data_IF_606303540186
#
_entry.id   IF_606303540186
#
_cell.length_a   1.000
_cell.length_b   1.000
_cell.length_c   1.000
_cell.angle_alpha   90.00
_cell.angle_beta   90.00
_cell.angle_gamma   90.00
#
_symmetry.space_group_name_H-M   'P 1'
#
loop_
_entity.id
_entity.type
_entity.pdbx_description
1 polymer ?
#
# COMPACT_ATOMS: atom_id res chain seq x y z
N UNK A 1 -7.15 22.24 35.53
CA UNK A 1 -7.60 20.72 35.77
C UNK A 1 -8.67 21.24 34.77
N UNK A 2 -8.82 20.19 33.65
CA UNK A 2 -9.43 19.92 32.94
C UNK A 2 -9.81 18.86 31.52
N UNK A 3 -9.61 17.57 31.80
CA UNK A 3 -9.07 16.64 30.80
C UNK A 3 -10.25 16.46 30.09
N UNK A 4 -9.34 16.68 28.44
CA UNK A 4 -9.90 16.75 27.17
C UNK A 4 -10.11 14.98 27.31
N UNK A 5 -11.52 14.45 26.73
CA UNK A 5 -12.02 13.76 26.55
C UNK A 5 -11.42 12.52 25.23
N UNK A 6 -10.65 11.78 25.29
CA UNK A 6 -9.76 11.12 24.67
C UNK A 6 -11.21 10.02 24.00
N UNK A 7 -11.91 10.34 22.66
CA UNK A 7 -13.26 9.50 22.21
C UNK A 7 -12.44 8.40 21.75
N UNK A 8 -12.40 6.93 22.82
CA UNK A 8 -12.28 5.59 22.22
C UNK A 8 -13.43 5.29 20.85
N UNK A 9 -12.06 4.76 20.14
CA UNK A 9 -12.71 3.71 19.03
C UNK A 9 -14.18 3.16 19.39
N UNK A 10 -14.91 2.77 18.18
CA UNK A 10 -15.97 1.64 18.98
C UNK A 10 -15.52 0.13 19.12
N UNK A 11 -16.36 -0.50 20.21
CA UNK A 11 -15.41 -1.73 20.32
C UNK A 11 -16.51 -2.63 19.56
N UNK A 12 -15.90 -3.41 18.40
CA UNK A 12 -16.55 -4.15 17.54
C UNK A 12 -16.86 -5.71 18.29
N UNK A 13 -17.58 -6.18 18.88
CA UNK A 13 -17.99 -7.76 19.79
C UNK A 13 -17.35 -9.02 18.82
N UNK A 14 -17.23 -8.94 17.53
CA UNK A 14 -17.34 -10.23 17.48
C UNK A 14 -17.16 -9.42 15.54
N UNK A 15 -16.67 -10.93 14.75
CA UNK A 15 -16.39 -10.95 13.52
C UNK A 15 -17.70 -10.54 12.45
N UNK A 16 -18.73 -11.25 13.45
CA UNK A 16 -20.16 -11.18 12.42
C UNK A 16 -20.64 -9.38 12.11
N UNK A 17 -19.86 -9.02 13.22
CA UNK A 17 -20.90 -7.31 13.22
C UNK A 17 -20.20 -6.40 11.82
N UNK A 18 -18.62 -7.01 11.99
CA UNK A 18 -18.29 -6.46 11.12
C UNK A 18 -17.77 -6.94 9.26
N UNK A 19 -18.57 -8.00 9.35
CA UNK A 19 -19.21 -8.44 8.00
C UNK A 19 -20.58 -7.60 7.43
N UNK A 20 -21.37 -7.56 8.21
CA UNK A 20 -22.55 -6.54 8.31
C UNK A 20 -22.55 -5.36 7.40
N UNK A 21 -21.52 -4.70 8.60
CA UNK A 21 -21.39 -3.13 8.32
C UNK A 21 -20.42 -3.21 6.32
N UNK A 22 -19.80 -4.08 6.13
CA UNK A 22 -19.50 -4.00 5.11
C UNK A 22 -20.23 -4.48 3.35
N UNK A 23 -21.22 -4.83 3.75
CA UNK A 23 -21.87 -5.82 2.84
C UNK A 23 -23.23 -4.66 2.47
N UNK A 24 -23.59 -3.58 3.10
CA UNK A 24 -24.84 -2.46 2.99
C UNK A 24 -23.64 -1.29 2.05
N UNK A 25 -22.71 -1.44 1.91
CA UNK A 25 -21.76 -0.22 1.34
C UNK A 25 -21.51 -0.29 -0.41
N UNK A 26 -21.76 -1.54 -0.39
CA UNK A 26 -21.38 -1.87 -2.13
C UNK A 26 -21.94 -2.96 -2.69
N UNK A 27 -22.69 -2.45 -3.58
CA UNK A 27 -23.58 -3.15 -4.79
C UNK A 27 -22.88 -3.87 -5.50
N UNK A 28 -23.76 -5.06 -5.71
CA UNK A 28 -23.16 -6.35 -5.82
C UNK A 28 -23.25 -6.69 -7.30
N UNK A 29 -22.42 -6.81 -8.64
CA UNK A 29 -22.25 -7.23 -9.93
C UNK A 29 -21.97 -8.80 -10.26
N UNK A 30 -22.42 -8.94 -11.56
CA UNK A 30 -22.50 -10.83 -11.43
C UNK A 30 -21.13 -11.17 -11.60
N UNK A 31 -21.04 -12.88 -11.63
CA UNK A 31 -20.23 -13.82 -12.26
C UNK A 31 -20.59 -13.78 -13.70
N UNK A 32 -19.12 -13.91 -14.81
CA UNK A 32 -19.18 -14.53 -15.97
C UNK A 32 -17.98 -15.48 -16.04
N UNK A 33 -18.36 -16.51 -16.61
CA UNK A 33 -18.18 -17.96 -16.51
C UNK A 33 -17.47 -18.48 -17.87
N UNK A 34 -16.39 -19.07 -17.59
CA UNK A 34 -15.96 -20.88 -18.55
C UNK A 34 -15.93 -19.89 -19.75
N UNK A 35 -14.92 -20.51 -20.63
CA UNK A 35 -14.46 -21.08 -21.97
C UNK A 35 -13.25 -21.72 -21.85
N UNK A 36 -13.28 -23.06 -22.48
CA UNK A 36 -11.85 -23.74 -22.36
C UNK A 36 -11.15 -23.89 -24.20
N UNK A 37 -10.11 -24.69 -24.11
CA UNK A 37 -10.10 -25.33 -25.50
C UNK A 37 -8.50 -24.51 -26.08
N UNK A 38 -7.05 -25.47 -25.70
CA UNK A 38 -6.36 -26.04 -26.66
C UNK A 38 -6.05 -25.27 -27.91
N UNK A 39 -4.68 -25.38 -28.43
CA UNK A 39 -4.25 -25.90 -29.42
C UNK A 39 -2.49 -26.09 -29.31
N UNK A 40 -2.04 -26.91 -29.53
CA UNK A 40 -0.68 -26.63 -29.71
C UNK A 40 0.30 -26.33 -31.18
N UNK A 41 1.34 -25.88 -31.06
CA UNK A 41 2.16 -25.39 -32.37
C UNK A 41 3.22 -25.18 -32.07
N UNK A 42 4.22 -25.76 -31.98
CA UNK A 42 5.87 -25.09 -32.41
C UNK A 42 5.86 -24.16 -33.29
N UNK A 43 6.85 -23.48 -32.74
CA UNK A 43 7.62 -22.19 -33.52
C UNK A 43 8.85 -21.49 -32.95
N UNK A 44 9.79 -21.97 -33.94
CA UNK A 44 10.99 -21.60 -33.38
C UNK A 44 11.13 -20.00 -33.83
N UNK A 45 11.42 -19.29 -32.93
CA UNK A 45 11.44 -17.80 -33.03
C UNK A 45 11.96 -16.79 -32.05
N UNK A 46 13.25 -15.92 -32.21
CA UNK A 46 13.11 -14.90 -31.28
C UNK A 46 13.72 -14.97 -30.00
N UNK A 47 14.79 -14.55 -29.71
CA UNK A 47 15.07 -13.69 -28.16
C UNK A 47 14.06 -12.86 -28.19
N UNK A 48 12.75 -12.94 -27.38
CA UNK A 48 11.59 -11.69 -27.07
C UNK A 48 12.73 -10.57 -26.33
N UNK A 49 13.37 -9.57 -26.75
CA UNK A 49 13.72 -8.56 -26.09
C UNK A 49 12.36 -7.96 -25.21
N UNK A 50 12.44 -8.59 -23.89
CA UNK A 50 10.91 -7.99 -22.74
C UNK A 50 11.10 -6.43 -23.12
N UNK A 51 10.17 -6.29 -23.64
CA UNK A 51 9.55 -5.15 -23.85
C UNK A 51 9.51 -4.67 -22.09
N UNK A 52 10.18 -3.75 -21.73
CA UNK A 52 10.27 -3.06 -20.30
C UNK A 52 8.59 -2.56 -20.64
N UNK A 53 7.69 -3.07 -19.55
CA UNK A 53 6.33 -2.76 -19.76
C UNK A 53 6.24 -1.19 -19.17
N UNK A 54 5.40 -0.43 -19.70
CA UNK A 54 5.46 1.03 -20.14
C UNK A 54 5.25 1.59 -18.42
N UNK A 55 5.65 2.65 -17.90
CA UNK A 55 5.56 3.27 -16.51
C UNK A 55 4.44 3.33 -16.57
N UNK A 56 3.86 3.20 -15.08
CA UNK A 56 2.03 3.78 -14.82
C UNK A 56 2.41 4.93 -14.36
N UNK A 57 1.17 5.61 -14.81
CA UNK A 57 1.22 7.05 -14.01
C UNK A 57 -0.26 7.06 -13.30
N UNK A 58 -0.18 7.64 -12.13
CA UNK A 58 -1.41 7.91 -11.13
C UNK A 58 -1.96 9.05 -10.81
N UNK A 59 -2.95 10.02 -10.74
CA UNK A 59 -3.01 11.16 -10.46
C UNK A 59 -3.58 11.38 -9.10
N UNK A 60 -3.00 11.85 -8.37
CA UNK A 60 -3.58 12.00 -7.05
C UNK A 60 -3.88 13.74 -7.00
N UNK A 61 -5.03 13.57 -6.53
CA UNK A 61 -6.37 14.74 -6.54
C UNK A 61 -6.16 15.43 -5.53
N UNK A 62 -6.23 16.94 -5.03
CA UNK A 62 -6.46 17.68 -4.43
C UNK A 62 -7.50 17.57 -3.55
N UNK A 63 -7.91 17.85 -2.34
CA UNK A 63 -8.70 17.96 -1.44
C UNK A 63 -9.43 19.45 -1.93
N UNK A 64 -10.47 19.73 -1.59
CA UNK A 64 -10.81 21.16 -1.53
C UNK A 64 -11.34 21.74 -0.16
N UNK A 65 -11.23 22.63 0.13
CA UNK A 65 -12.13 23.39 1.26
C UNK A 65 -11.27 22.66 2.77
N UNK A 66 -10.44 22.25 3.05
CA UNK A 66 -10.12 21.77 4.09
C UNK A 66 -10.71 20.33 4.83
N UNK A 67 -11.64 19.77 4.08
CA UNK A 67 -12.16 18.49 4.47
C UNK A 67 -10.59 17.34 4.63
N UNK A 68 -10.75 16.57 5.19
CA UNK A 68 -9.91 15.77 5.24
C UNK A 68 -11.04 14.09 5.68
N UNK A 69 -9.79 12.90 5.20
CA UNK A 69 -10.77 11.82 5.75
C UNK A 69 -10.53 11.42 6.83
N UNK A 70 -11.67 11.20 7.81
CA UNK A 70 -11.50 10.62 9.11
C UNK A 70 -11.95 9.14 8.93
N UNK A 71 -12.69 8.21 7.70
CA UNK A 71 -12.52 6.94 7.86
C UNK A 71 -12.67 6.81 6.30
N UNK A 72 -12.31 5.36 6.60
CA UNK A 72 -11.93 4.51 5.21
C UNK A 72 -13.28 4.70 3.78
N UNK A 73 -14.28 4.90 4.14
CA UNK A 73 -15.77 4.88 3.92
C UNK A 73 -16.01 6.54 3.24
N UNK A 74 -15.02 7.78 4.15
CA UNK A 74 -15.62 8.91 4.18
C UNK A 74 -15.95 8.62 2.39
N UNK A 75 -17.11 9.90 2.02
CA UNK A 75 -17.30 10.07 0.39
C UNK A 75 -16.50 11.06 -0.48
N UNK A 76 -15.83 11.19 0.81
CA UNK A 76 -14.64 11.81 0.18
C UNK A 76 -13.27 11.15 -0.44
N UNK A 77 -13.34 10.30 -0.66
CA UNK A 77 -12.84 8.97 -1.29
C UNK A 77 -13.45 8.95 -2.70
N UNK A 78 -14.55 9.30 -3.16
CA UNK A 78 -15.25 9.40 -4.08
C UNK A 78 -14.28 10.35 -5.58
N UNK A 79 -13.21 11.32 -4.91
CA UNK A 79 -12.64 12.38 -5.61
C UNK A 79 -11.59 11.67 -5.69
N UNK A 80 -11.11 10.38 -5.10
CA UNK A 80 -10.07 9.82 -5.36
C UNK A 80 -9.78 8.63 -6.88
N UNK A 81 -8.71 8.70 -7.83
CA UNK A 81 -8.56 7.97 -8.61
C UNK A 81 -8.31 6.92 -7.83
N UNK A 82 -9.01 5.23 -8.14
CA UNK A 82 -8.19 3.70 -8.11
C UNK A 82 -7.53 3.11 -8.63
N UNK A 83 -6.67 2.48 -8.30
CA UNK A 83 -5.74 1.58 -9.24
C UNK A 83 -5.68 0.36 -8.63
N UNK A 84 -5.56 -0.77 -8.98
CA UNK A 84 -5.34 -2.24 -9.16
C UNK A 84 -3.77 -2.25 -8.69
N UNK A 85 -3.58 -3.21 -7.49
CA UNK A 85 -2.17 -3.55 -7.06
C UNK A 85 -2.15 -5.18 -7.50
N UNK A 86 -1.86 -5.74 -9.25
CA UNK A 86 -2.31 -6.85 -9.92
C UNK A 86 -1.31 -7.12 -10.55
N UNK A 87 -0.02 -6.58 -10.20
CA UNK A 87 1.37 -7.21 -11.03
C UNK A 87 1.38 -8.36 -10.38
N UNK A 88 0.99 -9.53 -10.02
CA UNK A 88 1.88 -10.15 -9.17
C UNK A 88 3.13 -11.41 -9.75
N UNK A 89 4.29 -10.74 -8.96
CA UNK A 89 5.63 -11.85 -8.95
C UNK A 89 5.60 -12.91 -9.32
N UNK A 90 6.50 -13.61 -10.40
CA UNK A 90 6.10 -15.28 -10.61
C UNK A 90 6.16 -16.04 -9.58
N UNK A 91 7.04 -15.66 -8.74
CA UNK A 91 7.10 -16.06 -7.40
C UNK A 91 6.18 -16.50 -6.33
N UNK A 92 5.20 -15.84 -6.57
CA UNK A 92 3.57 -15.79 -5.89
C UNK A 92 3.30 -16.76 -6.09
N UNK A 93 2.57 -17.50 -5.03
CA UNK A 93 1.91 -18.78 -5.02
C UNK A 93 0.98 -18.32 -6.18
N UNK A 94 -0.39 -19.27 -6.61
CA UNK A 94 -1.74 -19.16 -6.70
C UNK A 94 -2.49 -17.94 -6.37
N UNK A 95 -2.19 -17.26 -4.85
CA UNK A 95 -3.38 -16.97 -4.42
C UNK A 95 -2.95 -15.45 -4.75
N UNK A 96 -4.30 -14.59 -5.06
CA UNK A 96 -4.45 -13.57 -5.71
C UNK A 96 -5.85 -12.16 -5.04
N UNK A 97 -4.94 -11.67 -4.18
CA UNK A 97 -5.99 -10.71 -3.23
C UNK A 97 -6.29 -9.34 -4.02
N UNK A 98 -7.59 -9.39 -3.84
CA UNK A 98 -7.81 -8.09 -4.66
C UNK A 98 -7.26 -6.54 -4.02
N UNK A 99 -6.22 -6.49 -4.60
CA UNK A 99 -5.64 -5.02 -3.90
C UNK A 99 -5.90 -4.07 -4.23
N UNK A 100 -6.88 -2.88 -3.38
CA UNK A 100 -7.39 -0.85 -4.24
C UNK A 100 -6.67 -0.30 -3.52
N UNK A 101 -5.48 0.71 -4.49
CA UNK A 101 -5.17 1.92 -3.91
C UNK A 101 -5.67 3.24 -4.21
N UNK A 102 -5.55 3.77 -3.39
CA UNK A 102 -6.11 5.08 -3.13
C UNK A 102 -5.42 6.12 -2.93
N UNK A 103 -5.02 7.32 -3.66
CA UNK A 103 -4.06 8.73 -2.72
C UNK A 103 -4.82 9.83 -3.08
N UNK A 104 -5.32 10.67 -2.08
CA UNK A 104 -5.75 12.49 -2.20
C UNK A 104 -4.49 12.97 -1.30
N UNK A 105 -4.34 14.03 -1.47
CA UNK A 105 -3.31 15.19 -1.13
C UNK A 105 -4.01 16.33 -0.84
N UNK A 106 -3.93 17.70 0.20
CA UNK A 106 -3.67 18.88 0.88
C UNK A 106 -1.83 18.95 0.68
N UNK A 107 -2.39 20.36 1.27
CA UNK A 107 -1.17 21.47 1.61
C UNK A 107 -0.03 21.05 2.03
N UNK A 108 -1.23 19.72 3.13
CA UNK A 108 0.31 19.41 4.49
C UNK A 108 0.54 18.03 4.53
N UNK A 109 -0.38 17.09 4.15
CA UNK A 109 -0.71 15.86 3.80
C UNK A 109 -1.19 15.09 2.92
N UNK A 110 -0.34 13.75 2.43
CA UNK A 110 -0.48 12.54 1.65
C UNK A 110 -1.61 11.89 2.40
N UNK A 111 -2.80 11.44 1.89
CA UNK A 111 -4.16 10.59 2.48
C UNK A 111 -4.04 8.89 1.61
N UNK A 112 -3.06 8.40 2.05
CA UNK A 112 -3.29 6.77 1.42
C UNK A 112 -4.43 5.60 1.69
N UNK A 113 -4.72 5.33 0.90
CA UNK A 113 -6.02 3.90 1.40
C UNK A 113 -5.68 2.80 1.02
N UNK A 114 -5.61 1.69 1.09
CA UNK A 114 -5.33 0.66 0.84
C UNK A 114 -7.03 -0.38 0.98
N UNK A 115 -7.75 -0.72 0.71
CA UNK A 115 -8.68 -1.84 0.49
C UNK A 115 -8.22 -3.03 -0.05
N UNK A 116 -8.33 -4.17 0.82
CA UNK A 116 -8.04 -5.37 0.10
C UNK A 116 -8.89 -6.87 0.83
N UNK A 117 -9.30 -7.33 -0.33
CA UNK A 117 -10.39 -8.47 -0.50
C UNK A 117 -9.21 -9.75 -0.10
N UNK A 118 -8.89 -10.54 0.80
CA UNK A 118 -8.19 -11.37 1.16
C UNK A 118 -8.23 -12.43 1.46
N UNK A 119 -7.57 -13.52 1.60
CA UNK A 119 -7.90 -15.20 2.39
C UNK A 119 -6.27 -15.54 3.15
N UNK A 120 -5.93 -16.04 4.30
CA UNK A 120 -4.74 -15.97 4.60
C UNK A 120 -3.86 -15.09 5.10
N UNK A 121 -4.95 -14.34 5.98
CA UNK A 121 -4.84 -13.42 6.21
C UNK A 121 -3.22 -13.28 7.93
N UNK A 122 -2.51 -12.88 7.82
CA UNK A 122 -1.98 -12.91 9.36
C UNK A 122 -0.92 -11.59 9.81
N UNK A 123 -0.84 -11.43 11.21
CA UNK A 123 -0.49 -10.34 11.51
C UNK A 123 0.22 -10.99 13.19
N UNK A 124 1.54 -10.89 12.86
CA UNK A 124 2.12 -11.09 14.17
C UNK A 124 3.38 -10.15 14.84
N UNK A 125 3.82 -9.44 13.63
CA UNK A 125 5.02 -8.13 13.74
C UNK A 125 4.10 -6.95 14.49
N UNK A 126 4.27 -7.15 15.57
CA UNK A 126 3.24 -5.52 16.12
C UNK A 126 4.48 -4.80 16.71
N UNK A 127 4.20 -3.68 16.12
CA UNK A 127 5.14 -2.23 16.98
C UNK A 127 5.91 -1.36 15.84
N UNK A 128 6.32 -0.77 15.84
CA UNK A 128 6.95 0.28 14.92
C UNK A 128 8.36 0.01 14.36
N UNK A 129 8.48 -0.29 13.23
CA UNK A 129 10.34 -0.76 12.50
C UNK A 129 10.28 -2.42 12.96
N UNK A 130 8.97 -2.99 12.60
CA UNK A 130 9.05 -4.28 12.88
C UNK A 130 9.16 -4.95 11.44
N UNK A 131 8.97 -5.97 11.40
CA UNK A 131 9.23 -7.06 9.79
C UNK A 131 8.18 -7.16 9.37
N UNK A 132 6.97 -6.15 9.04
CA UNK A 132 5.82 -5.92 9.12
C UNK A 132 5.60 -7.04 7.28
N UNK A 133 6.79 -6.97 6.44
CA UNK A 133 6.49 -7.52 5.30
C UNK A 133 6.36 -9.35 5.19
N UNK A 134 6.67 -9.58 6.52
CA UNK A 134 6.34 -11.26 6.87
C UNK A 134 5.14 -11.09 6.93
N UNK A 135 4.61 -10.60 7.35
CA UNK A 135 2.61 -10.82 7.76
C UNK A 135 1.78 -10.22 6.24
N UNK A 136 0.47 -10.21 6.25
CA UNK A 136 -0.26 -9.58 5.25
C UNK A 136 0.24 -8.38 5.67
N UNK A 137 0.51 -7.49 4.21
CA UNK A 137 1.42 -6.04 4.33
C UNK A 137 0.81 -5.51 2.75
N UNK A 138 0.38 -3.74 3.00
CA UNK A 138 0.55 -3.19 2.00
C UNK A 138 1.35 -2.27 1.68
N UNK A 139 1.88 -1.56 1.25
CA UNK A 139 3.30 -0.72 1.08
C UNK A 139 2.79 0.41 -0.23
N UNK A 140 3.30 1.70 0.27
CA UNK A 140 3.76 2.58 -0.43
C UNK A 140 4.54 3.15 -0.56
N UNK A 141 5.40 3.12 -1.73
CA UNK A 141 6.94 3.90 -1.78
C UNK A 141 6.53 5.12 -2.24
N UNK A 142 7.34 6.23 -2.03
CA UNK A 142 7.19 7.50 -2.67
C UNK A 142 8.65 8.11 -2.28
N UNK A 143 8.63 9.00 -3.59
CA UNK A 143 10.33 9.45 -3.99
C UNK A 143 9.36 11.18 -4.10
N UNK A 144 9.46 12.32 -3.43
CA UNK A 144 8.89 13.46 -3.39
C UNK A 144 9.87 14.51 -4.67
N UNK A 145 9.19 14.22 -5.62
CA UNK A 145 9.89 15.55 -6.58
C UNK A 145 11.34 14.48 -6.95
N UNK A 146 11.78 15.66 -7.20
CA UNK A 146 13.69 15.60 -7.04
C UNK A 146 14.75 14.69 -6.11
N UNK A 147 13.60 14.42 -5.34
CA UNK A 147 14.49 14.03 -3.68
C UNK A 147 15.43 13.35 -3.93
N UNK A 148 16.73 13.51 -3.06
CA UNK A 148 17.64 12.14 -3.38
C UNK A 148 17.23 10.68 -3.05
N UNK A 149 16.64 10.37 -1.99
CA UNK A 149 16.01 9.33 -1.91
C UNK A 149 14.23 9.14 -1.94
N UNK A 150 13.82 8.24 -1.50
CA UNK A 150 12.54 7.77 -1.37
C UNK A 150 12.08 6.99 0.21
N UNK A 151 10.71 6.92 0.42
CA UNK A 151 10.59 6.37 1.27
C UNK A 151 9.57 5.26 1.16
N UNK A 152 9.63 4.39 2.03
CA UNK A 152 8.59 3.25 1.96
C UNK A 152 7.91 2.80 3.65
N UNK A 153 6.63 3.32 3.06
CA UNK A 153 5.58 3.23 4.26
C UNK A 153 5.21 1.77 4.42
N UNK A 154 5.53 0.70 4.90
CA UNK A 154 5.48 -0.75 4.81
C UNK A 154 4.37 -0.78 6.62
N UNK A 155 2.71 -1.53 5.91
CA UNK A 155 2.14 -1.25 7.17
C UNK A 155 1.00 -3.02 7.33
N UNK A 156 1.58 -3.63 7.91
CA UNK A 156 0.81 -4.58 8.00
C UNK A 156 -0.71 -4.76 8.34
N UNK A 157 -1.55 -5.80 8.30
CA UNK A 157 -3.17 -5.31 8.24
C UNK A 157 -3.70 -5.14 9.63
N UNK A 158 -2.53 -5.32 10.69
CA UNK A 158 -2.70 -4.93 11.94
C UNK A 158 -2.39 -3.71 12.51
N UNK A 159 -2.15 -2.66 11.62
CA UNK A 159 -1.53 -1.63 11.41
C UNK A 159 -0.21 -1.04 11.85
N UNK A 160 0.90 -2.00 12.18
CA UNK A 160 2.25 -1.45 12.48
C UNK A 160 2.93 -0.82 11.47
N UNK A 161 3.89 -0.59 11.35
CA UNK A 161 4.40 1.00 10.37
C UNK A 161 5.75 0.51 10.56
N UNK A 162 6.36 -0.09 9.43
CA UNK A 162 8.02 0.24 8.80
C UNK A 162 8.17 1.46 7.95
N UNK A 163 8.99 1.97 7.74
CA UNK A 163 9.51 3.44 7.57
C UNK A 163 10.44 3.46 7.58
N UNK A 164 11.91 4.02 6.44
CA UNK A 164 13.05 4.01 5.93
C UNK A 164 12.85 4.99 5.17
N UNK A 165 14.15 5.83 4.87
CA UNK A 165 14.33 6.99 3.90
C UNK A 165 15.30 6.09 3.30
N UNK A 166 15.54 6.20 2.04
CA UNK A 166 16.26 5.06 1.19
C UNK A 166 17.05 6.27 0.36
N UNK A 167 18.47 6.08 0.01
CA UNK A 167 18.62 7.27 -0.79
C UNK A 167 19.61 6.17 -1.63
N UNK A 168 20.50 5.17 -1.22
CA UNK A 168 21.08 4.30 -2.19
C UNK A 168 20.38 2.80 -2.13
N UNK A 169 19.60 2.30 -2.50
CA UNK A 169 18.89 1.54 -2.61
C UNK A 169 19.64 -0.37 -2.61
N UNK A 170 20.82 0.05 -3.19
CA UNK A 170 21.87 -1.53 -3.44
C UNK A 170 21.67 -1.72 -2.66
N UNK A 171 21.52 -3.71 -2.15
CA UNK A 171 21.35 -4.35 -1.22
C UNK A 171 23.20 -4.45 -0.73
N UNK A 172 23.01 -4.54 1.19
CA UNK A 172 24.24 -4.75 1.41
C UNK A 172 24.04 -5.83 2.92
N UNK A 173 24.80 -6.57 2.87
CA UNK A 173 24.63 -7.23 4.50
C UNK A 173 24.20 -6.65 5.59
N UNK A 174 22.59 -6.91 5.88
CA UNK A 174 22.05 -6.19 6.94
C UNK A 174 21.20 -5.28 6.34
N UNK A 175 20.97 -4.76 5.19
CA UNK A 175 20.61 -3.58 4.28
C UNK A 175 20.23 -3.13 3.91
N UNK A 176 20.63 -1.45 3.32
CA UNK A 176 21.01 -1.08 2.07
C UNK A 176 22.08 0.12 2.62
N UNK A 177 22.92 -0.13 0.96
CA UNK A 177 24.22 1.22 1.30
C UNK A 177 23.74 2.47 1.98
N UNK A 178 22.54 2.79 1.55
CA UNK A 178 22.16 4.44 2.09
C UNK A 178 20.53 4.39 2.58
N UNK A 179 20.28 4.12 3.78
CA UNK A 179 19.26 4.33 4.45
C UNK A 179 19.09 4.87 5.84
N UNK A 180 18.36 5.54 6.34
CA UNK A 180 17.93 5.57 7.85
C UNK A 180 16.34 5.35 8.17
N UNK A 181 16.73 4.58 9.39
CA UNK A 181 15.20 4.46 9.65
C UNK A 181 14.65 5.86 10.44
N UNK A 182 13.19 6.26 9.74
CA UNK A 182 12.60 7.17 10.41
C UNK A 182 12.46 7.08 11.99
N UNK A 183 12.90 8.22 12.42
CA UNK A 183 12.77 8.29 13.84
C UNK A 183 11.41 8.07 14.30
N UNK A 184 10.94 7.29 15.43
CA UNK A 184 9.80 7.31 16.26
C UNK A 184 9.04 7.95 16.27
N UNK A 185 9.76 9.66 16.85
CA UNK A 185 9.00 10.40 17.17
C UNK A 185 8.12 11.22 16.09
N UNK A 186 8.80 11.34 14.63
CA UNK A 186 8.51 11.82 13.41
C UNK A 186 7.56 10.77 12.70
N UNK A 187 7.97 9.37 12.97
CA UNK A 187 7.03 8.04 12.76
C UNK A 187 5.55 8.22 13.66
N UNK A 188 5.43 8.38 14.60
CA UNK A 188 4.38 8.80 15.36
C UNK A 188 3.19 10.10 14.65
N UNK A 189 3.57 10.67 13.92
CA UNK A 189 2.67 11.63 13.33
C UNK A 189 2.12 11.06 12.22
N UNK A 190 2.29 10.02 11.47
CA UNK A 190 1.80 9.41 10.49
C UNK A 190 0.39 8.44 11.58
N UNK A 191 -0.73 9.20 10.97
CA UNK A 191 -1.74 8.49 11.71
C UNK A 191 -2.18 7.16 10.50
N UNK A 192 -2.27 6.25 11.45
CA UNK A 192 -3.04 4.54 10.73
C UNK A 192 -4.12 4.33 11.36
N UNK A 193 -5.14 3.73 10.06
CA UNK A 193 -6.35 3.65 10.73
C UNK A 193 -6.64 2.35 10.07
N UNK A 194 -7.26 1.35 11.07
CA UNK A 194 -6.81 -0.44 10.34
C UNK A 194 -8.46 -0.70 10.51
N UNK A 195 -8.72 -2.23 10.12
CA UNK A 195 -9.72 -2.70 10.22
C UNK A 195 -9.33 -3.76 11.08
N UNK A 196 -8.51 -4.72 11.39
CA UNK A 196 -8.11 -5.62 11.35
C UNK A 196 -7.42 -5.61 13.25
N UNK A 197 -7.33 -6.73 14.06
CA UNK A 197 -6.80 -6.33 15.36
C UNK A 197 -5.32 -6.39 15.00
N UNK A 198 -4.52 -5.49 16.34
CA UNK A 198 -3.06 -5.70 16.45
C UNK A 198 -2.09 -6.86 15.71
N UNK A 199 -2.63 -8.02 16.05
CA UNK A 199 -2.60 -9.88 16.20
C UNK A 199 -3.45 -10.36 15.60
N UNK A 200 -3.30 -11.10 14.03
CA UNK A 200 -4.21 -12.07 13.80
C UNK A 200 -3.28 -12.94 13.82
N UNK A 201 -3.41 -13.75 14.72
CA UNK A 201 -2.49 -15.39 14.76
C UNK A 201 -4.15 -16.68 15.66
N UNK A 202 -4.36 -17.52 15.53
CA UNK A 202 -3.84 -17.71 14.01
C UNK A 202 -4.51 -17.49 12.68
N UNK A 203 -4.16 -17.88 11.82
CA UNK A 203 -4.05 -16.90 10.54
C UNK A 203 -5.22 -17.16 10.06
N UNK A 204 -5.97 -16.30 9.64
CA UNK A 204 -7.44 -16.30 8.81
C UNK A 204 -7.64 -16.74 7.43
N UNK A 205 -7.96 -17.73 7.42
CA UNK A 205 -7.92 -18.91 5.69
C UNK A 205 -9.25 -18.40 5.36
N UNK A 206 -10.03 -18.07 6.11
CA UNK A 206 -11.69 -17.87 5.34
C UNK A 206 -11.57 -16.23 4.66
N UNK A 207 -12.32 -15.57 3.84
CA UNK A 207 -12.19 -14.70 2.99
C UNK A 207 -13.21 -13.70 4.10
N UNK A 208 -11.58 -12.71 4.12
CA UNK A 208 -11.96 -11.40 5.01
C UNK A 208 -11.55 -10.02 4.55
N UNK A 209 -12.40 -9.05 4.43
CA UNK A 209 -11.81 -7.62 4.12
C UNK A 209 -11.28 -6.55 4.86
N UNK A 210 -10.29 -6.41 4.50
CA UNK A 210 -9.68 -5.30 5.21
C UNK A 210 -8.87 -3.86 4.69
N UNK A 211 -8.99 -3.24 5.70
CA UNK A 211 -8.16 -1.57 5.14
C UNK A 211 -6.97 -1.62 5.79
N UNK A 212 -6.51 -0.51 5.48
CA UNK A 212 -5.46 0.54 5.91
C UNK A 212 -5.64 2.16 5.10
N UNK A 213 -5.38 2.52 6.34
CA UNK A 213 -5.43 4.33 5.89
C UNK A 213 -4.34 4.81 6.65
N UNK A 214 -3.34 5.43 6.06
CA UNK A 214 -2.67 6.76 6.22
C UNK A 214 -2.54 7.74 6.00
N UNK A 215 -2.43 8.76 6.60
CA UNK A 215 -2.54 10.02 6.53
C UNK A 215 -1.11 10.79 6.87
N UNK A 216 -0.63 10.60 6.45
CA UNK A 216 1.20 11.12 5.82
C UNK A 216 1.54 12.63 6.22
N UNK A 217 1.87 13.23 7.42
CA UNK A 217 2.11 14.87 7.31
C UNK A 217 2.87 15.00 6.30
N UNK A 218 3.48 15.76 5.63
CA UNK A 218 4.54 16.69 4.75
C UNK A 218 5.72 16.85 5.46
N UNK A 219 5.30 17.00 6.67
CA UNK A 219 6.43 17.45 7.73
C UNK A 219 7.69 16.31 7.81
N UNK A 220 7.11 15.21 7.94
CA UNK A 220 7.93 13.69 8.48
C UNK A 220 8.43 13.51 6.87
N UNK A 221 7.94 13.56 6.02
CA UNK A 221 8.69 13.92 4.54
C UNK A 221 9.83 14.88 4.93
N UNK A 222 9.71 15.91 4.86
CA UNK A 222 10.65 17.10 5.14
C UNK A 222 11.83 17.16 5.96
N UNK A 223 11.24 16.35 7.00
CA UNK A 223 12.46 15.91 7.97
C UNK A 223 13.65 15.34 7.17
N UNK A 224 13.68 14.25 6.03
CA UNK A 224 15.07 13.67 5.59
C UNK A 224 15.05 14.22 4.04
N UNK A 225 14.05 14.78 3.45
CA UNK A 225 14.11 15.02 1.64
C UNK A 225 14.07 16.70 1.71
N UNK A 226 14.44 17.31 0.77
CA UNK A 226 14.30 18.55 0.68
C UNK A 226 13.41 18.65 -0.77
N UNK A 227 12.44 19.43 -0.28
CA UNK A 227 11.17 19.51 -1.24
C UNK A 227 10.02 20.66 -1.09
N UNK A 228 9.70 21.19 -2.11
CA UNK A 228 9.00 22.59 -1.59
C UNK A 228 7.30 21.67 -0.68
N UNK A 229 6.55 21.16 -1.77
CA UNK A 229 5.66 20.35 -1.19
C UNK A 229 4.70 20.20 -2.66
N UNK A 230 4.09 19.56 -2.64
CA UNK A 230 3.00 18.50 -3.95
C UNK A 230 2.12 20.46 -4.57
N UNK A 231 2.32 20.67 -5.32
CA UNK A 231 1.85 21.61 -6.96
C UNK A 231 1.00 20.95 -7.53
N UNK A 232 0.29 21.41 -8.09
CA UNK A 232 -0.54 21.16 -9.33
C UNK A 232 0.52 20.90 -10.73
N UNK A 233 0.63 19.60 -11.20
CA UNK A 233 1.37 19.54 -12.23
C UNK A 233 2.43 18.78 -11.86
N UNK A 234 3.00 18.83 -10.61
CA UNK A 234 4.34 18.16 -9.80
C UNK A 234 4.08 16.47 -10.39
N UNK A 235 5.16 16.26 -10.72
CA UNK A 235 5.78 14.79 -10.54
C UNK A 235 6.46 14.28 -9.66
N UNK A 236 5.90 13.31 -8.81
CA UNK A 236 6.79 12.23 -7.90
C UNK A 236 6.89 11.35 -8.41
N UNK A 237 7.81 10.53 -8.27
CA UNK A 237 8.28 8.86 -8.42
C UNK A 237 6.93 7.99 -7.10
N UNK A 238 6.80 6.31 -7.29
CA UNK A 238 6.20 5.77 -6.34
C UNK A 238 5.96 4.77 -7.07
N UNK A 239 5.03 3.67 -5.75
CA UNK A 239 4.28 2.57 -5.95
C UNK A 239 4.10 2.37 -4.99
N UNK A 240 2.76 0.98 -5.07
CA UNK A 240 2.07 0.29 -4.43
C UNK A 240 2.33 -0.99 -4.29
N UNK A 241 2.54 -1.63 -3.62
CA UNK A 241 2.63 -3.23 -3.31
C UNK A 241 1.39 -3.74 -2.00
N UNK A 242 1.63 -5.24 -2.25
CA UNK A 242 0.80 -6.21 -1.47
C UNK A 242 1.91 -7.32 -1.10
N UNK A 243 1.90 -7.61 -0.09
CA UNK A 243 2.92 -9.20 0.48
C UNK A 243 2.73 -9.57 1.68
N UNK A 244 3.31 -10.44 1.35
CA UNK A 244 3.04 -11.49 3.09
C UNK A 244 3.72 -12.57 3.26
N UNK A 245 5.21 -12.54 3.22
CA UNK A 245 6.73 -13.70 3.12
C UNK A 245 5.98 -14.42 3.95
N UNK A 246 5.38 -14.63 5.19
CA UNK A 246 4.91 -15.77 6.00
C UNK A 246 3.60 -16.52 6.13
N UNK A 247 3.03 -15.63 4.98
CA UNK A 247 1.50 -15.97 4.98
C UNK A 247 2.42 -17.69 4.77
N UNK A 248 0.74 -18.40 5.07
CA UNK A 248 0.31 -20.03 4.37
C UNK A 248 0.78 -19.69 2.55
N UNK A 249 0.39 -18.53 2.32
CA UNK A 249 0.37 -17.97 0.79
C UNK A 249 0.99 -16.96 0.45
N UNK A 250 2.33 -17.25 0.10
CA UNK A 250 3.45 -16.60 0.04
C UNK A 250 2.87 -15.34 -1.10
N UNK A 251 2.89 -14.44 -1.36
CA UNK A 251 2.53 -13.34 -2.76
C UNK A 251 3.41 -12.24 -2.39
N UNK A 252 3.46 -11.53 -3.93
CA UNK A 252 4.65 -10.15 -3.98
C UNK A 252 3.30 -9.70 -5.10
N UNK A 253 2.48 -8.46 -5.41
CA UNK A 253 2.50 -8.24 -6.19
C UNK A 253 2.40 -6.19 -5.94
N UNK A 254 2.59 -5.78 -7.04
CA UNK A 254 2.90 -4.31 -7.21
C UNK A 254 2.07 -3.68 -8.00
N UNK A 255 1.53 -2.72 -8.42
CA UNK A 255 1.07 -1.48 -9.17
C UNK A 255 1.80 -1.52 -10.72
N UNK A 256 2.89 -0.80 -10.57
CA UNK A 256 3.93 -0.41 -11.89
C UNK A 256 4.85 -1.75 -11.53
N UNK A 257 5.06 -2.59 -12.71
CA UNK A 257 6.11 -3.85 -12.86
C UNK A 257 7.25 -3.69 -12.38
N UNK A 258 7.66 -4.56 -11.16
CA UNK A 258 9.16 -4.49 -11.07
C UNK A 258 10.25 -5.18 -11.81
N UNK A 259 9.44 -5.76 -13.09
CA UNK A 259 10.40 -6.77 -13.64
C UNK A 259 10.68 -8.26 -13.12
N UNK A 260 11.96 -8.94 -13.45
CA UNK A 260 11.64 -10.42 -13.04
C UNK A 260 12.72 -10.51 -11.46
N UNK A 261 12.98 -9.59 -10.98
CA UNK A 261 13.73 -9.33 -9.91
C UNK A 261 12.70 -9.33 -8.34
N UNK A 262 12.98 -10.28 -7.74
CA UNK A 262 11.62 -10.04 -6.84
C UNK A 262 12.59 -8.67 -5.64
N UNK A 263 12.35 -7.70 -5.93
CA UNK A 263 12.95 -6.48 -5.06
C UNK A 263 11.86 -5.40 -5.58
N UNK A 264 11.09 -5.10 -3.79
CA UNK A 264 10.68 -3.67 -4.27
C UNK A 264 11.36 -2.14 -4.25
N UNK A 265 12.12 -2.40 -3.70
CA UNK A 265 13.21 -1.11 -3.38
C UNK A 265 13.92 -0.94 -4.76
N UNK A 266 13.01 -0.70 -5.83
CA UNK A 266 13.67 -0.64 -7.49
C UNK A 266 13.08 1.00 -7.57
N UNK A 267 13.50 1.64 -7.24
CA UNK A 267 13.15 3.49 -7.73
C UNK A 267 13.13 3.60 -9.16
N UNK A 268 14.13 2.43 -10.10
CA UNK A 268 13.64 3.30 -11.71
C UNK A 268 12.47 2.25 -12.45
N UNK A 269 11.86 1.90 -11.40
CA UNK A 269 10.76 0.56 -11.67
C UNK A 269 9.66 1.39 -11.25
N UNK A 270 9.52 2.79 -10.63
CA UNK A 270 8.16 3.17 -10.05
C UNK A 270 7.77 4.25 -11.14
N UNK A 271 6.45 3.81 -10.56
CA UNK A 271 5.41 4.62 -11.67
C UNK A 271 4.98 6.27 -11.23
N UNK A 272 4.66 7.08 -12.04
CA UNK A 272 4.49 8.39 -12.13
C UNK A 272 3.15 9.08 -11.11
N UNK A 273 3.65 9.81 -9.87
CA UNK A 273 2.30 10.17 -9.32
C UNK A 273 2.58 11.72 -9.63
N UNK A 274 1.17 12.14 -10.68
CA UNK A 274 0.58 13.32 -10.96
C UNK A 274 -0.05 14.18 -10.00
N UNK A 275 0.25 15.32 -9.29
CA UNK A 275 -0.32 15.59 -8.63
C UNK A 275 -1.31 16.64 -9.86
N UNK A 276 -2.31 16.99 -9.46
CA UNK A 276 -3.69 17.47 -10.08
C UNK A 276 -4.01 19.18 -9.52
#
# INVERSE_FOLDING_TARGET
MGRKDMRRAPKWKNAAELRRATETAWGERPRQGGGTDNACGAAAGAVRRSKIPAMRTYVIRRLAGGSRPGHWTDPIWSAADTVAVDQFHPRSTDHRPITRASVLYDTDHLYVRFEVEDRYVRCVHAGYQQMVCLDSCVEFFVRPGAAGGYFNFEVNCGGSLLLYYIEDWRRVPGGFAGYTTVDAALGEHVKILHSLPPRVDPEIVDPVRWFIMLTIPLSVLRAYAAFAGPSHGDVWSGNFYKCGDRTSHPHWASWSPIGERLDFHQPERFGQLLFD
#
